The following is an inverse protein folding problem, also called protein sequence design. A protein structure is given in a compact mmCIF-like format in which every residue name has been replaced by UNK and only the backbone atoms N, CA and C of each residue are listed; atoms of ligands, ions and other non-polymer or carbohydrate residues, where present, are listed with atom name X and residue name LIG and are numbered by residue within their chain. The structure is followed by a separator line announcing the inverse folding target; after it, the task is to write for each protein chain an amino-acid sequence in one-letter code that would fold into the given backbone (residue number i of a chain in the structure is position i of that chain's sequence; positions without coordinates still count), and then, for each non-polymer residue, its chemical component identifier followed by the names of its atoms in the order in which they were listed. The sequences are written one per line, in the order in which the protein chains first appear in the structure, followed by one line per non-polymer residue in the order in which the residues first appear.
data_IF_997677308899
#
_entry.id   IF_997677308899
#
_cell.length_a   1.000
_cell.length_b   1.000
_cell.length_c   1.000
_cell.angle_alpha   90.00
_cell.angle_beta   90.00
_cell.angle_gamma   90.00
#
_symmetry.space_group_name_H-M   'P 1'
#
loop_
_entity.id
_entity.type
_entity.pdbx_description
1 polymer ?
#
# COMPACT_ATOMS: atom_id res chain seq x y z
N UNK A 1 4.65 -17.11 -4.40
CA UNK A 1 4.76 -17.46 -3.03
C UNK A 1 2.90 -17.41 -2.45
N UNK A 2 2.79 -18.37 -1.50
CA UNK A 2 1.86 -18.41 -1.09
C UNK A 2 1.38 -17.22 -0.51
N UNK A 3 2.33 -16.52 0.25
CA UNK A 3 2.08 -15.15 1.33
C UNK A 3 3.29 -14.21 0.91
N UNK A 4 2.76 -13.35 0.89
CA UNK A 4 4.29 -12.19 0.16
C UNK A 4 4.98 -11.53 1.38
N UNK A 5 5.99 -10.93 1.37
CA UNK A 5 6.36 -9.88 2.54
C UNK A 5 5.03 -8.96 2.95
N UNK A 6 4.55 -8.84 4.20
CA UNK A 6 3.96 -8.30 5.01
C UNK A 6 4.91 -7.37 5.92
N UNK A 7 4.70 -7.83 6.88
CA UNK A 7 5.97 -6.75 7.53
C UNK A 7 7.08 -6.27 7.57
N UNK A 8 8.10 -7.77 6.65
CA UNK A 8 9.50 -7.27 5.95
C UNK A 8 8.88 -6.40 4.83
N UNK A 9 7.97 -6.20 4.09
CA UNK A 9 7.73 -5.03 2.55
C UNK A 9 7.80 -4.04 3.29
N UNK A 10 6.89 -3.81 4.44
CA UNK A 10 6.67 -2.14 5.24
C UNK A 10 8.66 -2.38 5.62
N UNK A 11 9.48 -2.71 5.98
CA UNK A 11 10.21 -2.64 6.62
C UNK A 11 11.83 -2.32 5.24
N UNK A 12 11.53 -2.76 4.48
CA UNK A 12 11.77 -2.57 2.84
C UNK A 12 11.94 -1.10 2.74
N UNK A 13 10.24 -1.11 2.66
CA UNK A 13 10.41 0.52 1.73
C UNK A 13 10.36 1.79 2.99
N UNK A 14 10.36 1.16 4.18
CA UNK A 14 10.92 2.29 4.72
C UNK A 14 12.48 2.67 4.58
N UNK A 15 13.22 1.50 4.97
CA UNK A 15 14.67 1.63 4.37
C UNK A 15 14.57 2.31 3.33
N UNK A 16 14.14 2.59 2.48
CA UNK A 16 13.71 2.94 0.81
C UNK A 16 14.54 1.99 0.04
N UNK A 17 14.36 0.92 -0.11
CA UNK A 17 15.11 -0.06 -0.92
C UNK A 17 13.46 -0.63 -2.09
N UNK A 18 14.18 -0.38 -3.25
CA UNK A 18 13.16 -1.21 -4.00
C UNK A 18 12.28 -2.62 -3.93
N UNK A 19 11.17 -3.14 -4.14
CA UNK A 19 10.62 -4.55 -4.19
C UNK A 19 9.79 -4.78 -5.70
N UNK A 20 10.64 -5.85 -6.14
CA UNK A 20 9.38 -6.47 -6.95
C UNK A 20 8.36 -7.41 -6.54
N UNK A 21 7.03 -6.85 -6.82
CA UNK A 21 5.94 -7.78 -6.39
C UNK A 21 5.12 -8.15 -7.77
N UNK A 22 4.41 -9.60 -7.74
CA UNK A 22 3.66 -9.99 -8.26
C UNK A 22 2.55 -10.83 -7.75
N UNK A 23 1.50 -9.38 -7.67
CA UNK A 23 -0.24 -10.04 -7.06
C UNK A 23 -0.58 -11.19 -7.49
N UNK A 24 -1.14 -12.20 -6.65
CA UNK A 24 -2.22 -12.74 -7.31
C UNK A 24 -3.99 -12.90 -6.95
N UNK A 25 -4.60 -13.96 -6.41
CA UNK A 25 -5.92 -14.17 -6.35
C UNK A 25 -6.05 -13.63 -5.08
N UNK A 26 -5.26 -14.13 -3.81
CA UNK A 26 -5.71 -13.94 -2.29
C UNK A 26 -5.16 -12.75 -1.99
N UNK A 27 -5.66 -12.70 -0.66
CA UNK A 27 -5.21 -11.47 -0.16
C UNK A 27 -3.57 -11.09 0.42
N UNK A 28 -3.10 -12.64 0.87
CA UNK A 28 -1.93 -12.67 1.52
C UNK A 28 -0.98 -12.55 0.53
N UNK A 29 -1.18 -12.87 -1.13
CA UNK A 29 -0.66 -12.69 -1.96
C UNK A 29 -0.97 -10.92 -2.56
N UNK A 30 -1.16 -10.43 -1.99
CA UNK A 30 -1.56 -8.76 -2.47
C UNK A 30 -0.74 -7.81 -1.67
N UNK A 31 -0.67 -8.18 -0.38
CA UNK A 31 -0.07 -7.31 0.64
C UNK A 31 1.26 -6.46 -0.02
N UNK A 32 2.03 -7.18 -0.69
CA UNK A 32 3.74 -6.25 -0.74
C UNK A 32 2.76 -5.62 -2.14
N UNK A 33 2.07 -5.78 -2.81
CA UNK A 33 1.65 -4.91 -4.24
C UNK A 33 0.41 -3.83 -3.60
N UNK A 34 0.29 -3.84 -2.67
CA UNK A 34 -0.84 -2.50 -2.14
C UNK A 34 0.23 -2.01 -1.04
N UNK A 35 1.38 -2.34 -0.56
CA UNK A 35 2.40 -1.38 0.20
C UNK A 35 3.14 -0.78 -0.94
N UNK A 36 3.71 -1.04 -1.67
CA UNK A 36 4.36 -0.32 -3.23
C UNK A 36 2.95 0.51 -3.62
N UNK A 37 1.85 0.30 -3.88
CA UNK A 37 0.92 1.31 -4.45
C UNK A 37 1.02 2.43 -3.62
N UNK A 38 0.97 2.05 -2.07
CA UNK A 38 0.59 3.40 -1.06
C UNK A 38 2.42 4.06 -0.89
N UNK A 39 3.19 3.57 -1.68
CA UNK A 39 4.27 4.46 -1.97
C UNK A 39 4.03 5.47 -2.79
N UNK A 40 2.96 5.65 -3.50
CA UNK A 40 3.23 6.36 -5.28
C UNK A 40 4.26 6.32 -6.29
N UNK A 41 4.63 4.86 -6.01
CA UNK A 41 5.69 4.12 -6.90
C UNK A 41 5.30 2.97 -7.65
N UNK A 42 4.31 2.27 -7.35
CA UNK A 42 4.08 1.19 -7.51
C UNK A 42 3.93 0.34 -8.73
N UNK A 43 3.79 1.40 -9.72
CA UNK A 43 3.88 0.92 -11.44
C UNK A 43 5.37 0.52 -11.34
N UNK A 44 6.72 1.17 -10.72
CA UNK A 44 7.99 1.12 -10.55
C UNK A 44 8.28 -0.59 -10.01
N UNK A 45 7.22 -1.14 -9.69
CA UNK A 45 7.69 -2.27 -8.44
C UNK A 45 6.74 -3.54 -8.62
N UNK A 46 5.78 -3.03 -9.16
CA UNK A 46 4.56 -4.32 -9.64
C UNK A 46 4.37 -4.87 -10.68
N UNK A 47 4.78 -5.90 -10.94
CA UNK A 47 4.40 -6.49 -12.17
C UNK A 47 2.96 -7.60 -12.71
N UNK A 48 3.10 -8.03 -13.80
CA UNK A 48 1.66 -8.84 -13.78
C UNK A 48 1.61 -10.28 -14.43
N UNK A 49 3.14 -10.77 -14.72
CA UNK A 49 3.52 -11.99 -14.94
C UNK A 49 4.80 -12.55 -14.02
N UNK A 50 5.13 -13.86 -14.04
CA UNK A 50 6.40 -14.04 -13.63
C UNK A 50 7.75 -13.82 -14.61
N UNK A 51 7.05 -13.95 -16.16
CA UNK A 51 8.33 -13.21 -16.73
C UNK A 51 9.00 -11.71 -16.93
N UNK A 52 7.46 -11.28 -16.26
CA UNK A 52 7.69 -9.49 -15.89
C UNK A 52 8.63 -9.56 -14.75
N UNK A 53 8.50 -10.14 -13.67
CA UNK A 53 8.91 -10.55 -12.74
C UNK A 53 10.38 -10.55 -12.60
N UNK A 54 10.78 -11.73 -13.54
CA UNK A 54 12.16 -11.87 -13.89
C UNK A 54 12.74 -10.90 -15.01
N UNK A 55 12.22 -9.91 -15.72
CA UNK A 55 12.86 -8.85 -16.63
C UNK A 55 12.78 -7.77 -16.01
N UNK A 56 12.24 -7.19 -14.83
CA UNK A 56 11.92 -6.54 -14.14
C UNK A 56 13.13 -6.57 -13.04
N UNK A 57 13.19 -7.94 -12.54
CA UNK A 57 14.61 -7.87 -11.51
C UNK A 57 15.69 -7.82 -12.37
N UNK A 58 16.08 -8.62 -13.41
CA UNK A 58 16.94 -8.21 -14.18
C UNK A 58 17.34 -7.00 -14.61
N UNK A 59 16.19 -5.94 -15.31
CA UNK A 59 16.85 -4.71 -15.34
C UNK A 59 16.91 -4.21 -14.30
N UNK A 60 16.41 -4.33 -13.17
CA UNK A 60 17.30 -3.35 -11.82
C UNK A 60 18.52 -3.97 -11.21
N UNK A 61 18.84 -4.93 -11.44
CA UNK A 61 19.85 -5.62 -11.08
C UNK A 61 21.35 -5.42 -12.28
N UNK A 62 21.23 -5.16 -13.37
CA UNK A 62 22.04 -4.81 -14.20
C UNK A 62 21.77 -3.14 -14.87
N UNK A 63 21.45 -2.54 -14.60
CA UNK A 63 20.93 -0.77 -14.33
C UNK A 63 21.50 -0.29 -13.48
N UNK A 64 21.90 -0.25 -12.86
CA UNK A 64 22.59 0.37 -11.30
C UNK A 64 22.21 1.88 -11.47
N UNK A 65 21.98 2.75 -12.80
CA UNK A 65 21.47 4.13 -12.76
C UNK A 65 20.05 4.31 -12.30
N UNK A 66 19.17 3.08 -12.89
CA UNK A 66 17.94 2.93 -12.40
C UNK A 66 17.15 2.24 -11.56
N UNK A 67 18.72 1.41 -10.87
CA UNK A 67 18.36 1.00 -9.37
C UNK A 67 18.49 2.19 -8.36
N UNK A 68 19.39 2.93 -8.65
CA UNK A 68 19.26 4.22 -7.65
C UNK A 68 18.55 4.90 -7.88
N UNK A 69 17.98 5.39 -9.25
CA UNK A 69 17.19 6.53 -9.18
C UNK A 69 15.57 5.92 -8.45
N UNK A 70 15.10 4.97 -8.63
CA UNK A 70 13.96 4.41 -8.12
C UNK A 70 14.05 4.17 -6.36
N UNK A 71 15.37 4.26 -5.96
CA UNK A 71 16.27 4.21 -4.45
C UNK A 71 16.04 5.96 -3.94
N UNK A 72 16.27 6.66 -4.60
CA UNK A 72 16.07 7.68 -4.53
C UNK A 72 15.09 8.66 -4.26
N UNK A 73 14.46 7.82 -5.33
CA UNK A 73 12.50 8.45 -5.41
C UNK A 73 11.68 7.54 -3.77
N UNK A 74 12.13 6.41 -3.62
CA UNK A 74 11.41 6.01 -2.19
C UNK A 74 12.34 6.77 -1.31
N UNK A 75 13.17 6.75 -1.00
CA UNK A 75 13.55 7.50 0.11
C UNK A 75 13.59 9.01 0.25
N UNK A 76 12.58 9.84 -1.02
CA UNK A 76 12.10 11.12 -0.63
C UNK A 76 10.84 11.11 -0.31
N UNK A 77 10.31 10.14 -1.05
CA UNK A 77 8.74 10.19 -0.65
C UNK A 77 8.03 9.28 0.68
N UNK A 78 9.08 8.51 1.84
CA UNK A 78 8.82 7.68 2.42
C UNK A 78 8.26 8.36 3.44
N UNK A 79 8.46 10.08 3.85
CA UNK A 79 8.16 10.43 5.20
C UNK A 79 6.55 11.20 4.19
N UNK A 80 6.17 11.17 3.31
CA UNK A 80 5.03 12.08 2.54
C UNK A 80 4.20 11.10 2.24
N UNK A 81 4.45 9.86 1.92
CA UNK A 81 3.76 8.62 1.19
C UNK A 81 2.58 8.41 2.28
N UNK A 82 1.74 7.54 1.68
CA UNK A 82 0.20 7.15 2.60
C UNK A 82 0.62 6.01 3.84
N UNK A 83 1.59 5.35 2.76
CA UNK A 83 2.06 4.09 3.82
C UNK A 83 2.58 4.45 5.22
N UNK A 84 2.95 5.80 5.35
CA UNK A 84 3.82 5.52 6.57
C UNK A 84 3.26 6.64 7.30
N UNK A 85 1.99 7.44 6.71
CA UNK A 85 1.40 8.40 7.09
C UNK A 85 0.22 7.94 8.06
N UNK A 86 0.95 7.71 9.62
CA UNK A 86 0.29 7.50 10.70
C UNK A 86 -1.06 7.90 10.80
N UNK A 87 -0.90 9.13 11.06
CA UNK A 87 -2.22 10.10 11.52
C UNK A 87 -3.08 10.04 10.56
N UNK A 88 -2.55 10.26 9.08
CA UNK A 88 -4.01 9.82 8.17
C UNK A 88 -4.51 8.18 8.46
N UNK A 89 -3.49 7.57 8.27
CA UNK A 89 -4.39 6.17 9.01
C UNK A 89 -5.25 5.98 9.84
N UNK A 90 -4.45 6.31 10.99
CA UNK A 90 -6.09 6.61 11.96
C UNK A 90 -7.00 7.27 11.93
N UNK A 91 -6.88 8.45 11.25
CA UNK A 91 -8.07 9.28 11.29
C UNK A 91 -9.05 8.67 9.98
N UNK A 92 -8.59 7.39 9.26
CA UNK A 92 -9.18 6.93 8.13
C UNK A 92 -9.45 5.19 8.75
N UNK A 93 -9.05 4.47 10.29
CA UNK A 93 -9.66 3.55 10.28
C UNK A 93 -10.69 4.20 11.37
N UNK A 94 -10.64 5.23 12.05
CA UNK A 94 -12.29 5.96 12.88
C UNK A 94 -13.14 6.16 12.03
N UNK A 95 -12.76 6.42 10.73
CA UNK A 95 -13.70 6.80 10.13
C UNK A 95 -14.79 5.14 9.79
N UNK A 96 -14.01 4.26 9.93
CA UNK A 96 -14.34 2.90 9.39
C UNK A 96 -15.09 2.69 10.62
N UNK A 97 -14.71 2.29 11.70
CA UNK A 97 -15.40 2.62 12.86
C UNK A 97 -16.63 3.22 13.18
N UNK A 98 -16.57 4.55 12.80
CA UNK A 98 -17.66 5.30 12.79
C UNK A 98 -18.91 4.64 11.61
N UNK A 99 -18.37 4.34 10.56
CA UNK A 99 -19.35 3.94 9.85
C UNK A 99 -20.05 2.31 9.92
N UNK A 100 -19.05 2.16 10.60
CA UNK A 100 -19.86 0.56 11.06
C UNK A 100 -21.13 0.70 12.67
N UNK A 101 -20.33 1.71 13.52
CA UNK A 101 -20.96 1.63 14.67
C UNK A 101 -22.22 2.51 13.99
N UNK A 102 -22.48 3.53 12.79
CA UNK A 102 -23.87 4.06 12.48
C UNK A 102 -24.44 3.05 11.81
N UNK A 103 -24.34 1.93 11.15
CA UNK A 103 -25.07 0.89 9.98
C UNK A 103 -25.69 0.34 11.28
N UNK A 104 -24.88 -0.25 12.26
CA UNK A 104 -25.57 -0.83 13.66
C UNK A 104 -26.51 -0.41 14.77
N UNK A 105 -26.17 1.04 14.96
CA UNK A 105 -26.86 1.48 15.38
C UNK A 105 -28.42 1.92 14.41
N UNK A 106 -28.32 1.99 13.56
CA UNK A 106 -29.48 2.23 12.38
C UNK A 106 -30.54 0.60 12.33
N UNK A 107 -30.00 -0.74 12.76
CA UNK A 107 -30.32 -1.38 12.69
C UNK A 107 -30.46 -2.40 11.31
N UNK A 108 -28.98 -1.52 10.77
CA UNK A 108 -28.69 -2.10 9.29
C UNK A 108 -28.21 -3.65 9.45
N UNK A 109 -27.96 -4.54 8.79
CA UNK A 109 -27.26 -5.66 8.94
C UNK A 109 -25.74 -5.32 8.41
N UNK A 110 -24.45 -6.17 8.76
CA UNK A 110 -23.14 -5.56 8.19
C UNK A 110 -23.48 -5.95 6.82
N UNK A 111 -22.55 -4.77 5.79
CA UNK A 111 -22.48 -4.61 4.62
C UNK A 111 -21.31 -4.18 3.99
N UNK A 112 -20.81 -4.63 2.91
CA UNK A 112 -19.33 -3.65 2.11
C UNK A 112 -20.07 -2.34 2.18
N UNK A 113 -18.94 -1.79 2.65
CA UNK A 113 -18.81 -0.19 2.40
C UNK A 113 -17.04 0.05 2.20
N UNK A 114 -16.95 0.84 1.26
CA UNK A 114 -15.57 1.50 1.48
C UNK A 114 -15.34 3.16 2.14
N UNK A 115 -14.07 3.60 2.74
CA UNK A 115 -13.97 4.31 3.32
C UNK A 115 -13.54 5.15 2.49
N UNK A 116 -13.88 6.50 2.49
CA UNK A 116 -13.62 7.92 1.81
C UNK A 116 -12.95 8.99 2.61
N UNK A 117 -11.89 9.63 2.15
CA UNK A 117 -11.21 10.95 2.80
C UNK A 117 -12.17 12.07 2.36
N UNK A 118 -13.44 11.64 3.09
CA UNK A 118 -14.44 12.99 3.39
C UNK A 118 -14.96 13.18 4.53
N UNK A 119 -14.72 14.60 4.75
CA UNK A 119 -15.05 15.04 6.38
C UNK A 119 -16.53 15.54 6.64
N UNK A 120 -17.12 15.76 5.46
CA UNK A 120 -18.55 15.58 5.62
C UNK A 120 -19.22 14.21 6.14
N UNK A 121 -19.01 13.27 5.98
CA UNK A 121 -19.48 12.08 7.12
C UNK A 121 -19.15 11.79 8.29
N UNK A 122 -18.22 12.92 8.89
CA UNK A 122 -18.01 12.05 10.32
C UNK A 122 -17.60 13.47 10.95
N UNK A 123 -18.53 13.58 12.06
CA UNK A 123 -18.54 15.11 13.25
C UNK A 123 -17.71 15.26 13.68
N UNK A 124 -16.03 14.64 13.94
CA UNK A 124 -15.24 14.79 14.68
C UNK A 124 -13.86 15.33 14.13
N UNK A 125 -13.88 15.45 12.37
CA UNK A 125 -12.73 16.09 12.01
C UNK A 125 -12.08 17.61 12.67
N UNK A 126 -12.78 17.83 13.72
CA UNK A 126 -12.35 19.16 14.73
C UNK A 126 -11.39 19.47 15.48
#
# INVERSE_FOLDING_TARGET
PLCNAHTTGTDILWAGLPMVTLPLEKMATRVAGSLCLSTGLGEEMIVSSMKEYEERAVSLALNRPKLQALTDKLKAVRMTCPLFDTNRWVRNLDRAYFRMWNLHCSGQRPQHFKVTENDMECPYDK
#
